data_IF_005076296203
#
_entry.id   IF_005076296203
#
_cell.length_a   1.000
_cell.length_b   1.000
_cell.length_c   1.000
_cell.angle_alpha   90.00
_cell.angle_beta   90.00
_cell.angle_gamma   90.00
#
_symmetry.space_group_name_H-M   'P 1'
#
loop_
_entity.id
_entity.type
_entity.pdbx_description
1 polymer ?
#
# COMPACT_ATOMS: atom_id res chain seq x y z
N UNK A 1 10.81 11.26 10.48
CA UNK A 1 11.56 11.03 9.26
C UNK A 1 12.92 11.00 9.58
N UNK A 2 13.88 10.08 9.26
CA UNK A 2 15.55 9.81 9.43
C UNK A 2 16.15 11.78 8.95
N UNK A 3 15.54 12.00 7.89
CA UNK A 3 16.61 13.15 7.61
C UNK A 3 15.83 14.72 8.62
N UNK A 4 14.62 14.79 9.14
CA UNK A 4 14.21 15.23 10.23
C UNK A 4 14.77 14.65 11.32
N UNK A 5 15.16 13.93 11.69
CA UNK A 5 15.81 13.68 13.11
C UNK A 5 16.98 13.97 13.03
N UNK A 6 17.93 14.20 11.70
CA UNK A 6 19.22 14.28 11.97
C UNK A 6 19.53 16.02 11.03
N UNK A 7 18.23 16.75 11.33
CA UNK A 7 18.33 17.84 10.79
C UNK A 7 18.81 18.19 9.11
N UNK A 8 18.70 17.36 8.88
CA UNK A 8 19.46 16.93 6.96
C UNK A 8 18.37 17.59 5.92
N UNK A 9 18.35 17.06 4.47
CA UNK A 9 18.07 17.12 3.72
C UNK A 9 17.28 15.49 2.77
N UNK A 10 16.06 15.54 2.57
CA UNK A 10 15.29 14.68 2.55
C UNK A 10 15.44 14.73 1.03
N UNK A 11 16.01 13.71 -0.22
CA UNK A 11 15.80 13.57 -1.81
C UNK A 11 15.23 12.17 -1.91
N UNK A 12 14.10 12.57 -3.09
CA UNK A 12 13.56 11.67 -3.57
C UNK A 12 13.97 11.59 -4.82
N UNK A 13 14.63 10.46 -5.32
CA UNK A 13 15.59 11.05 -6.80
C UNK A 13 14.94 9.92 -7.44
N UNK A 14 14.44 8.82 -7.38
CA UNK A 14 13.23 7.92 -8.11
C UNK A 14 12.82 8.24 -9.16
N UNK A 15 12.66 7.86 -10.30
CA UNK A 15 11.32 8.37 -11.31
C UNK A 15 10.45 7.47 -10.74
N UNK A 16 9.27 7.66 -10.40
CA UNK A 16 7.97 6.51 -10.43
C UNK A 16 6.88 7.35 -11.03
N UNK A 17 5.70 6.60 -11.53
CA UNK A 17 4.81 6.91 -11.90
C UNK A 17 3.64 7.86 -11.04
N UNK A 18 3.54 6.88 -9.61
CA UNK A 18 2.44 7.79 -8.72
C UNK A 18 3.65 8.75 -7.61
N UNK A 19 4.77 9.00 -7.83
CA UNK A 19 5.29 9.67 -6.80
C UNK A 19 6.00 10.77 -7.76
N UNK A 20 6.18 11.72 -7.47
CA UNK A 20 7.07 13.01 -7.68
C UNK A 20 8.11 13.01 -7.39
N UNK A 21 9.46 13.24 -8.00
CA UNK A 21 10.77 14.12 -7.69
C UNK A 21 10.54 14.84 -6.77
N UNK A 22 11.08 14.92 -5.43
CA UNK A 22 11.07 16.52 -4.66
C UNK A 22 11.98 16.30 -3.25
N UNK A 23 12.50 17.39 -3.02
CA UNK A 23 13.61 17.18 -1.53
C UNK A 23 12.56 17.94 -0.50
N UNK A 24 13.18 17.72 0.73
CA UNK A 24 12.53 18.01 1.87
C UNK A 24 13.51 18.79 2.62
N UNK A 25 13.78 19.97 3.20
CA UNK A 25 14.86 20.71 4.15
C UNK A 25 14.69 20.73 5.06
N UNK A 26 14.90 20.12 6.02
CA UNK A 26 14.73 20.28 7.76
C UNK A 26 15.74 20.84 8.64
N UNK A 27 17.04 21.46 7.79
CA UNK A 27 17.67 22.30 8.92
C UNK A 27 18.86 21.89 7.51
N UNK A 28 19.92 22.95 7.83
CA UNK A 28 21.52 22.00 6.92
C UNK A 28 22.54 21.92 8.19
N UNK A 29 22.81 20.53 8.31
CA UNK A 29 24.22 20.10 8.81
C UNK A 29 25.08 20.53 7.93
N UNK A 30 26.24 21.20 8.57
CA UNK A 30 27.59 21.90 7.39
C UNK A 30 27.97 20.72 6.82
N UNK A 31 27.58 19.21 6.54
CA UNK A 31 28.43 18.63 5.68
C UNK A 31 26.96 17.23 5.94
N UNK A 32 26.62 16.99 5.06
CA UNK A 32 25.10 15.88 4.67
C UNK A 32 25.48 14.34 3.94
N UNK A 33 24.97 13.55 4.86
CA UNK A 33 25.84 12.25 4.53
C UNK A 33 24.95 11.61 3.86
N UNK A 34 24.98 11.31 2.68
CA UNK A 34 24.35 10.36 2.02
C UNK A 34 23.50 8.68 3.03
N UNK A 35 22.75 9.12 3.26
CA UNK A 35 22.06 7.68 3.97
C UNK A 35 21.17 6.60 2.74
N UNK A 36 21.44 5.10 2.98
CA UNK A 36 20.85 4.41 2.22
C UNK A 36 20.90 3.21 2.69
N UNK A 37 19.31 2.46 2.26
CA UNK A 37 19.02 1.35 2.84
C UNK A 37 18.07 0.08 2.21
N UNK A 38 17.80 -0.60 2.19
CA UNK A 38 16.52 -1.68 1.92
C UNK A 38 15.58 -1.47 2.55
N UNK A 39 14.40 -0.50 2.01
CA UNK A 39 13.61 -0.07 2.57
C UNK A 39 12.46 -0.72 2.56
N UNK A 40 12.36 -2.28 2.25
CA UNK A 40 11.06 -2.96 2.37
C UNK A 40 10.64 -3.66 3.67
N UNK A 41 11.80 -4.14 4.63
CA UNK A 41 11.81 -4.51 5.80
C UNK A 41 12.47 -4.08 6.79
N UNK A 42 11.79 -3.02 7.56
CA UNK A 42 12.39 -2.51 8.84
C UNK A 42 12.62 -3.36 10.22
N UNK A 43 11.80 -4.33 10.38
CA UNK A 43 11.88 -5.29 11.15
C UNK A 43 12.75 -6.34 10.19
N UNK A 44 13.54 -7.19 10.85
CA UNK A 44 13.69 -8.55 9.88
C UNK A 44 12.70 -9.69 9.85
N UNK A 45 12.65 -9.71 8.88
CA UNK A 45 11.61 -10.58 8.10
C UNK A 45 12.02 -12.15 7.93
N UNK A 46 11.55 -13.15 8.16
CA UNK A 46 11.65 -14.81 7.55
C UNK A 46 11.40 -14.69 5.86
N UNK A 47 12.47 -15.01 5.17
CA UNK A 47 11.78 -15.45 3.95
C UNK A 47 12.33 -17.27 3.42
N UNK A 48 10.92 -17.18 3.54
CA UNK A 48 10.33 -18.76 3.59
C UNK A 48 11.03 -19.22 2.41
N UNK A 49 11.54 -18.68 1.04
CA UNK A 49 11.87 -19.33 -0.01
C UNK A 49 13.42 -19.63 0.22
N UNK A 50 14.27 -18.89 1.34
CA UNK A 50 15.42 -18.28 0.97
C UNK A 50 15.89 -19.41 2.38
N UNK A 51 15.47 -19.44 3.15
CA UNK A 51 15.40 -19.74 4.84
C UNK A 51 16.12 -19.34 5.15
N UNK A 52 16.19 -17.51 5.55
CA UNK A 52 16.93 -16.41 6.25
C UNK A 52 16.11 -15.37 6.57
N UNK A 53 16.83 -14.84 7.46
CA UNK A 53 16.61 -13.33 7.63
C UNK A 53 15.93 -12.31 6.67
N UNK A 54 15.35 -11.40 6.33
CA UNK A 54 15.68 -10.21 5.27
C UNK A 54 15.21 -9.34 5.90
N UNK A 55 15.98 -8.16 5.28
CA UNK A 55 15.81 -6.89 6.08
C UNK A 55 16.53 -6.58 7.27
N UNK A 56 17.23 -5.37 7.73
CA UNK A 56 17.46 -4.93 8.79
C UNK A 56 17.59 -3.34 9.10
N UNK A 57 17.40 -2.87 10.37
CA UNK A 57 17.33 -1.08 10.30
C UNK A 57 18.43 -0.60 9.70
N UNK A 58 18.95 -1.02 8.48
CA UNK A 58 19.61 -0.01 7.94
C UNK A 58 19.90 1.47 8.14
N UNK A 59 19.16 2.14 8.44
CA UNK A 59 19.34 3.79 8.50
C UNK A 59 18.96 3.89 9.73
N UNK A 60 18.94 2.86 11.24
CA UNK A 60 18.96 3.03 12.58
C UNK A 60 18.08 3.96 13.11
N UNK A 61 16.80 4.38 12.59
CA UNK A 61 15.39 4.52 13.28
C UNK A 61 14.81 3.31 14.00
N UNK A 62 14.14 4.23 14.77
CA UNK A 62 13.60 2.58 15.90
C UNK A 62 11.50 2.57 15.43
N UNK A 63 11.75 1.80 16.05
CA UNK A 63 10.36 1.44 15.72
C UNK A 63 9.37 2.53 16.17
N UNK A 64 9.85 2.72 17.28
CA UNK A 64 8.57 3.71 18.14
C UNK A 64 8.96 5.04 17.71
N UNK A 65 9.94 5.42 17.06
CA UNK A 65 9.86 6.64 16.14
C UNK A 65 8.91 6.36 14.74
N UNK A 66 9.07 5.24 13.88
CA UNK A 66 8.50 5.25 12.82
C UNK A 66 6.87 5.28 12.87
N UNK A 67 6.57 4.50 14.34
CA UNK A 67 5.05 4.04 14.71
C UNK A 67 4.26 5.46 15.01
N UNK A 68 5.11 6.41 15.52
CA UNK A 68 4.76 7.69 15.97
C UNK A 68 4.87 8.60 15.10
N UNK A 69 5.29 8.74 14.12
CA UNK A 69 5.45 9.34 12.60
C UNK A 69 5.11 9.13 11.27
N UNK A 70 4.91 7.89 11.19
CA UNK A 70 4.64 7.45 9.57
C UNK A 70 3.22 8.18 9.17
N UNK A 71 1.77 8.13 10.09
CA UNK A 71 0.73 8.86 9.60
C UNK A 71 1.32 10.40 9.27
N UNK A 72 2.05 11.06 10.02
CA UNK A 72 2.25 12.20 9.77
C UNK A 72 3.18 12.83 8.73
N UNK A 73 4.03 12.07 8.59
CA UNK A 73 4.48 12.24 7.24
C UNK A 73 4.14 11.58 6.38
N UNK A 74 3.03 10.62 5.66
CA UNK A 74 2.63 10.47 4.99
C UNK A 74 2.05 11.94 4.35
N UNK A 75 0.97 12.04 5.61
CA UNK A 75 0.34 13.32 5.23
C UNK A 75 0.97 14.69 4.80
N UNK A 76 2.05 14.43 5.55
CA UNK A 76 2.62 15.98 5.22
C UNK A 76 3.53 16.38 4.39
N UNK A 77 4.06 15.26 3.84
CA UNK A 77 5.58 15.59 3.17
C UNK A 77 5.41 14.03 1.48
N UNK A 78 4.42 12.64 2.38
CA UNK A 78 4.12 11.97 0.89
C UNK A 78 3.16 12.41 0.06
N UNK A 79 1.77 12.54 0.09
CA UNK A 79 0.50 12.47 -0.08
C UNK A 79 0.58 14.22 -0.61
N UNK A 80 1.05 15.46 -0.61
CA UNK A 80 1.13 16.07 -1.38
C UNK A 80 1.93 16.03 -3.02
N UNK A 81 3.00 14.84 -2.60
CA UNK A 81 3.51 14.79 -3.93
C UNK A 81 3.48 13.70 -4.72
N UNK A 82 1.90 13.05 -4.50
CA UNK A 82 1.75 11.89 -5.14
C UNK A 82 1.18 12.40 -6.55
N UNK A 83 1.50 11.50 -7.65
CA UNK A 83 1.21 12.13 -9.22
C UNK A 83 -0.51 11.44 -9.63
N UNK A 84 -1.20 11.56 -8.76
CA UNK A 84 -2.79 10.84 -8.97
C UNK A 84 -3.82 11.99 -9.22
N UNK A 85 -4.73 11.12 -10.73
CA UNK A 85 -6.02 11.85 -10.60
C UNK A 85 -7.00 12.27 -9.46
N UNK A 86 -7.11 13.52 -9.55
CA UNK A 86 -8.51 14.06 -8.39
C UNK A 86 -9.94 12.77 -9.01
N UNK A 87 -10.01 12.77 -7.70
CA UNK A 87 -11.00 11.85 -7.68
C UNK A 87 -12.13 12.42 -6.23
N UNK A 88 -13.45 12.20 -6.20
CA UNK A 88 -14.06 12.65 -5.53
C UNK A 88 -14.29 12.12 -4.45
N UNK A 89 -14.55 12.46 -3.11
CA UNK A 89 -14.63 11.78 -1.59
C UNK A 89 -15.65 10.36 -1.80
N UNK A 90 -15.45 9.24 -1.58
CA UNK A 90 -16.10 8.18 -1.64
C UNK A 90 -16.63 8.35 -0.51
N UNK A 91 -18.55 8.06 -0.02
CA UNK A 91 -19.01 8.50 1.11
C UNK A 91 -19.17 7.11 2.11
N UNK A 92 -19.52 7.18 3.30
CA UNK A 92 -19.67 6.33 4.25
C UNK A 92 -20.84 5.18 3.56
N UNK A 93 -21.73 5.04 2.79
CA UNK A 93 -22.49 3.82 2.23
C UNK A 93 -21.61 3.18 1.25
N UNK A 94 -20.04 3.38 1.39
CA UNK A 94 -19.43 2.63 -0.06
C UNK A 94 -18.55 2.11 0.71
N UNK A 95 -18.04 1.06 0.54
CA UNK A 95 -16.48 0.22 0.76
C UNK A 95 -16.01 0.19 -0.45
N UNK A 96 -14.67 0.38 -0.48
CA UNK A 96 -13.37 0.11 -1.42
C UNK A 96 -12.83 -1.07 -0.90
N UNK A 97 -13.21 -2.20 -1.66
CA UNK A 97 -12.24 -3.31 -1.54
C UNK A 97 -11.32 -3.53 -2.26
N UNK A 98 -9.86 -3.95 -1.92
CA UNK A 98 -8.89 -3.97 -3.00
C UNK A 98 -8.48 -5.33 -2.77
N UNK A 99 -8.15 -6.64 -3.68
CA UNK A 99 -8.16 -7.86 -3.73
C UNK A 99 -7.26 -8.13 -5.04
N UNK A 100 -5.66 -8.59 -4.34
CA UNK A 100 -4.73 -8.73 -5.35
C UNK A 100 -4.89 -10.03 -6.03
N UNK A 101 -4.71 -10.18 -7.68
CA UNK A 101 -4.68 -10.90 -8.17
C UNK A 101 -3.63 -11.26 -9.01
N UNK A 102 -3.32 -11.63 -9.98
CA UNK A 102 -1.74 -11.71 -10.68
C UNK A 102 -1.02 -12.63 -10.50
N UNK A 103 0.39 -12.21 -10.56
CA UNK A 103 1.96 -13.07 -10.13
C UNK A 103 1.80 -13.98 -9.37
N UNK A 104 1.21 -14.03 -8.43
CA UNK A 104 1.62 -14.65 -6.98
C UNK A 104 0.38 -15.94 -6.94
N UNK A 105 -0.62 -15.41 -7.37
CA UNK A 105 -1.81 -16.46 -7.51
C UNK A 105 -1.53 -18.18 -7.56
N UNK A 106 -0.93 -17.92 -9.11
CA UNK A 106 -0.34 -19.58 -9.86
C UNK A 106 0.86 -20.31 -8.66
N UNK A 107 1.76 -19.67 -8.04
CA UNK A 107 2.46 -19.99 -6.89
C UNK A 107 1.81 -19.91 -5.21
N UNK A 108 0.66 -20.21 -4.86
CA UNK A 108 -0.20 -20.17 -3.68
C UNK A 108 -0.16 -21.83 -3.36
N UNK A 109 0.36 -22.58 -4.30
CA UNK A 109 -0.15 -24.20 -4.42
C UNK A 109 1.65 -24.62 -4.80
N UNK A 110 2.18 -24.20 -5.68
CA UNK A 110 3.31 -24.18 -5.88
C UNK A 110 4.74 -23.40 -6.35
N UNK A 111 5.98 -23.37 -5.43
CA UNK A 111 6.26 -23.79 -3.97
C UNK A 111 5.32 -22.51 -3.18
N UNK A 112 4.61 -22.74 -2.21
CA UNK A 112 3.15 -21.89 -1.50
C UNK A 112 3.85 -20.99 -1.21
N UNK A 113 3.35 -20.25 -1.48
CA UNK A 113 3.70 -18.54 -1.38
C UNK A 113 3.39 -18.11 0.23
N UNK A 114 3.64 -17.24 1.19
CA UNK A 114 3.22 -16.83 2.55
C UNK A 114 2.00 -15.94 1.98
N UNK A 115 1.61 -15.34 0.91
CA UNK A 115 0.41 -14.93 0.17
C UNK A 115 -1.02 -15.35 0.72
N UNK A 116 -1.22 -15.64 1.82
CA UNK A 116 -3.13 -15.54 2.02
C UNK A 116 -3.92 -14.58 1.65
N UNK A 117 -4.78 -14.03 0.85
CA UNK A 117 -5.78 -13.57 0.64
C UNK A 117 -6.96 -13.62 1.96
N UNK A 118 -7.35 -12.78 2.18
CA UNK A 118 -8.40 -13.02 3.00
C UNK A 118 -9.98 -14.05 2.52
N UNK A 119 -10.23 -14.45 3.74
CA UNK A 119 -11.36 -15.67 3.18
C UNK A 119 -12.66 -14.77 2.52
N UNK A 120 -13.15 -15.73 1.16
CA UNK A 120 -14.48 -15.51 0.31
C UNK A 120 -15.29 -14.86 1.49
N UNK A 121 -15.76 -15.30 2.62
CA UNK A 121 -16.62 -15.06 3.72
C UNK A 121 -16.37 -13.28 4.00
N UNK A 122 -15.24 -13.25 4.36
CA UNK A 122 -14.63 -11.38 5.03
C UNK A 122 -15.53 -10.72 4.69
N UNK A 123 -15.38 -11.17 2.56
CA UNK A 123 -15.80 -9.87 1.52
C UNK A 123 -17.38 -9.69 1.62
N UNK A 124 -17.71 -11.30 2.08
CA UNK A 124 -19.63 -11.23 1.73
C UNK A 124 -19.63 -10.64 2.87
N UNK A 125 -19.71 -10.54 4.28
CA UNK A 125 -19.68 -9.96 5.24
C UNK A 125 -19.87 -8.12 5.33
N UNK A 126 -18.56 -8.08 4.55
CA UNK A 126 -18.37 -6.35 4.14
C UNK A 126 -19.45 -6.26 2.98
N UNK A 127 -19.68 -6.95 2.26
CA UNK A 127 -20.82 -6.05 1.00
C UNK A 127 -21.35 -6.38 1.61
N UNK A 128 -22.61 -7.38 2.62
CA UNK A 128 -23.60 -6.96 3.41
C UNK A 128 -23.96 -5.51 3.70
N UNK A 129 -22.93 -5.22 4.34
CA UNK A 129 -22.71 -4.09 5.56
C UNK A 129 -22.78 -2.71 4.36
N UNK A 130 -22.75 -2.81 3.34
CA UNK A 130 -22.69 -1.31 2.91
C UNK A 130 -24.05 -1.39 1.30
N UNK A 131 -24.14 -0.39 1.26
CA UNK A 131 -25.17 -0.04 0.30
C UNK A 131 -24.40 -0.26 -1.50
N UNK A 132 -23.35 0.71 -1.43
CA UNK A 132 -22.48 0.18 -2.71
C UNK A 132 -20.70 -0.43 -2.65
N UNK A 133 -20.46 -1.19 -3.42
CA UNK A 133 -19.33 -2.01 -3.49
C UNK A 133 -18.33 -1.97 -4.60
N UNK A 134 -17.25 -0.97 -4.57
CA UNK A 134 -16.32 -1.33 -5.65
C UNK A 134 -14.70 -2.17 -5.16
N UNK A 135 -14.82 -3.05 -6.11
CA UNK A 135 -13.41 -4.10 -6.17
C UNK A 135 -12.64 -4.01 -6.86
N UNK A 136 -11.77 -3.32 -6.65
CA UNK A 136 -10.26 -3.37 -7.22
C UNK A 136 -9.54 -4.45 -7.40
N UNK A 137 -8.94 -5.19 -8.87
CA UNK A 137 -8.13 -6.07 -8.96
C UNK A 137 -7.51 -5.78 -9.87
N UNK A 138 -6.55 -6.92 -10.32
CA UNK A 138 -6.01 -6.55 -11.18
C UNK A 138 -6.70 -7.13 -12.70
N UNK A 139 -6.21 -6.56 -13.85
CA UNK A 139 -6.95 -7.27 -15.23
C UNK A 139 -7.07 -8.86 -15.45
N UNK A 140 -6.25 -9.75 -15.12
CA UNK A 140 -6.41 -11.24 -15.09
C UNK A 140 -7.72 -12.04 -14.12
N UNK A 141 -7.64 -11.69 -13.16
CA UNK A 141 -8.65 -11.79 -12.35
C UNK A 141 -8.70 -13.27 -11.76
N UNK A 142 -7.48 -13.68 -11.92
CA UNK A 142 -6.96 -15.19 -11.50
C UNK A 142 -7.44 -15.77 -10.39
N UNK A 143 -7.78 -14.57 -9.29
CA UNK A 143 -8.39 -15.17 -7.84
C UNK A 143 -9.50 -15.33 -8.14
N UNK A 144 -10.23 -16.66 -7.45
CA UNK A 144 -11.23 -17.26 -7.47
C UNK A 144 -12.34 -16.55 -6.83
N UNK A 145 -11.96 -15.76 -5.82
CA UNK A 145 -12.80 -15.26 -4.73
C UNK A 145 -13.34 -13.92 -5.90
N UNK A 146 -12.38 -13.09 -6.78
CA UNK A 146 -12.53 -12.52 -7.92
C UNK A 146 -14.08 -12.80 -8.52
N UNK A 147 -13.65 -13.94 -8.84
CA UNK A 147 -15.45 -14.90 -9.42
C UNK A 147 -16.36 -15.00 -8.83
N UNK A 148 -16.24 -15.41 -7.50
CA UNK A 148 -17.27 -15.11 -6.83
C UNK A 148 -18.54 -13.87 -6.65
N UNK A 149 -17.15 -12.27 -5.78
CA UNK A 149 -17.61 -11.32 -5.86
C UNK A 149 -18.12 -10.83 -6.89
N UNK A 150 -17.87 -10.99 -8.03
CA UNK A 150 -18.39 -10.44 -9.46
C UNK A 150 -19.75 -10.89 -9.49
N UNK A 151 -20.57 -11.87 -9.33
CA UNK A 151 -21.61 -12.51 -9.55
C UNK A 151 -22.62 -11.70 -8.07
N UNK A 152 -22.05 -10.73 -7.85
CA UNK A 152 -22.91 -9.81 -6.62
C UNK A 152 -23.40 -8.64 -7.75
N UNK A 153 -24.63 -8.10 -7.99
CA UNK A 153 -24.78 -7.26 -8.65
C UNK A 153 -24.47 -5.76 -8.23
N UNK A 154 -24.53 -5.63 -6.60
CA UNK A 154 -23.92 -4.26 -6.20
C UNK A 154 -22.57 -4.02 -6.35
N UNK A 155 -21.92 -4.99 -6.45
CA UNK A 155 -20.18 -5.33 -6.23
C UNK A 155 -19.59 -4.61 -8.03
N UNK A 156 -19.18 -3.47 -7.97
CA UNK A 156 -18.37 -2.67 -9.12
C UNK A 156 -17.06 -3.05 -9.28
N UNK A 157 -16.44 -3.99 -10.26
CA UNK A 157 -15.27 -4.07 -10.56
C UNK A 157 -14.04 -3.00 -11.28
N UNK A 158 -13.19 -2.43 -10.58
CA UNK A 158 -11.98 -1.63 -11.35
C UNK A 158 -10.92 -2.11 -11.60
N UNK A 159 -10.46 -2.23 -12.68
CA UNK A 159 -9.28 -2.88 -13.19
C UNK A 159 -8.74 -1.78 -13.75
N UNK A 160 -7.90 -0.83 -13.39
CA UNK A 160 -7.52 0.38 -14.25
C UNK A 160 -5.83 0.43 -14.54
N UNK A 161 -5.55 1.75 -14.16
CA UNK A 161 -3.89 1.83 -13.81
C UNK A 161 -3.44 2.19 -12.40
N UNK A 162 -2.38 1.58 -12.22
CA UNK A 162 -1.83 1.92 -10.50
C UNK A 162 -2.50 2.78 -10.32
N UNK A 163 -2.09 4.28 -10.78
CA UNK A 163 -2.23 5.58 -10.34
C UNK A 163 -4.01 5.85 -10.26
N UNK A 164 -4.65 5.13 -11.04
CA UNK A 164 -6.42 5.76 -11.04
C UNK A 164 -6.89 4.45 -9.68
N UNK A 165 -6.49 2.95 -9.66
CA UNK A 165 -6.42 2.63 -8.84
C UNK A 165 -6.19 3.03 -7.04
N UNK A 166 -5.20 3.60 -7.05
CA UNK A 166 -4.51 3.93 -5.60
C UNK A 166 -5.72 5.17 -5.67
N UNK A 167 -5.78 6.63 -6.66
CA UNK A 167 -6.42 7.34 -6.68
C UNK A 167 -8.10 6.96 -5.73
N UNK A 168 -8.96 6.15 -6.14
CA UNK A 168 -10.43 5.56 -5.67
C UNK A 168 -9.59 4.63 -4.45
N UNK A 169 -8.59 4.50 -4.05
CA UNK A 169 -8.24 3.90 -2.41
C UNK A 169 -8.62 5.02 -1.67
N UNK A 170 -7.49 6.27 -2.20
CA UNK A 170 -7.07 7.74 -1.29
C UNK A 170 -8.46 8.28 -1.17
N UNK A 171 -9.51 8.21 -2.00
CA UNK A 171 -10.88 8.90 -2.03
C UNK A 171 -11.83 8.46 -0.99
N UNK A 172 -10.94 6.98 -0.48
CA UNK A 172 -12.76 5.95 0.17
C UNK A 172 -12.08 6.31 1.90
N UNK A 173 -13.52 6.70 2.09
CA UNK A 173 -13.93 6.62 3.86
C UNK A 173 -13.64 5.02 4.38
N UNK A 174 -13.84 4.17 3.93
CA UNK A 174 -14.01 2.70 4.41
C UNK A 174 -13.22 2.08 2.97
N UNK A 175 -12.16 1.54 3.61
CA UNK A 175 -11.30 0.61 2.98
C UNK A 175 -10.83 -0.95 3.31
N UNK A 176 -10.87 -2.23 2.69
CA UNK A 176 -10.91 -3.30 2.79
C UNK A 176 -9.54 -3.68 1.93
N UNK A 177 -8.60 -4.54 2.34
CA UNK A 177 -7.71 -4.72 2.41
C UNK A 177 -7.74 -6.27 1.95
N UNK A 178 -6.65 -7.01 1.01
CA UNK A 178 -6.27 -8.12 0.73
C UNK A 178 -5.77 -8.85 1.32
N UNK A 179 -6.11 -8.81 2.51
CA UNK A 179 -4.68 -9.17 3.73
C UNK A 179 -3.81 -8.52 3.54
N UNK A 180 -2.69 -9.13 3.00
CA UNK A 180 -1.13 -8.90 3.55
C UNK A 180 -0.73 -7.56 2.34
N UNK A 181 -1.09 -7.40 1.30
CA UNK A 181 -1.18 -6.47 0.83
C UNK A 181 -0.93 -4.99 1.27
N UNK A 182 0.83 -4.82 0.55
CA UNK A 182 1.00 -3.15 1.65
C UNK A 182 -0.25 -2.39 0.30
N UNK A 183 -0.42 -2.24 -0.75
CA UNK A 183 -1.05 -1.51 -2.00
C UNK A 183 -1.96 -0.93 -1.34
N UNK A 184 -3.20 -1.78 -0.38
CA UNK A 184 -4.26 -0.81 0.11
C UNK A 184 -3.99 -0.18 1.22
N UNK A 185 -2.95 -0.56 2.15
CA UNK A 185 -2.54 0.02 3.16
C UNK A 185 -1.77 1.34 2.88
N UNK A 186 -1.30 1.09 1.74
CA UNK A 186 -0.36 3.10 1.73
C UNK A 186 -1.63 3.99 1.29
N UNK A 187 -2.29 3.12 0.60
CA UNK A 187 -3.12 4.13 0.20
C UNK A 187 -4.30 4.73 1.99
N UNK A 188 -4.24 3.69 2.83
CA UNK A 188 -4.90 4.35 4.13
C UNK A 188 -4.46 4.95 5.40
N UNK A 189 -3.06 5.34 4.99
CA UNK A 189 -1.83 6.12 5.53
C UNK A 189 -1.79 7.53 6.00
#
# INVERSE_FOLDING_TARGET
MFAEQKNDKFNQKLEHNIINKFTLDFGLQKESQEYSGRFYSWEPTFHCERNEYEGINEIGISKEHVYANINRICKKYISPNLKLPSKEIIENDTIVMHLRSGDNYHRIFDPPTNYIPNPLVYYLNLIESFEKCILITELDRENPIVHELMKIDKVKVQSSTVEDDFATLMSAKNIALSGVGTFAMAAAL
#
